data_IF_907858054745
#
_entry.id   IF_907858054745
#
_cell.length_a   1.000
_cell.length_b   1.000
_cell.length_c   1.000
_cell.angle_alpha   90.00
_cell.angle_beta   90.00
_cell.angle_gamma   90.00
#
_symmetry.space_group_name_H-M   'P 1'
#
loop_
_entity.id
_entity.type
_entity.pdbx_description
1 polymer ?
#
# COMPACT_ATOMS: atom_id res chain seq x y z
N UNK A 1 -2.21 -18.41 -1.93
CA UNK A 1 -1.00 -18.42 -1.82
C UNK A 1 -1.24 -16.44 -2.24
N UNK A 2 -0.59 -15.63 -0.88
CA UNK A 2 -0.81 -14.04 -1.40
C UNK A 2 -0.04 -13.39 -2.62
N UNK A 3 -0.76 -12.80 -3.20
CA UNK A 3 -0.31 -11.90 -4.51
C UNK A 3 -0.12 -10.65 -4.02
N UNK A 4 0.97 -10.23 -4.02
CA UNK A 4 1.42 -8.95 -3.99
C UNK A 4 1.81 -8.19 -5.49
N UNK A 5 1.15 -6.71 -5.53
CA UNK A 5 1.08 -6.25 -6.87
C UNK A 5 1.54 -4.64 -6.31
N UNK A 6 3.06 -4.59 -7.12
CA UNK A 6 3.80 -3.14 -6.41
C UNK A 6 3.54 -2.44 -7.93
N UNK A 7 3.35 -1.20 -7.44
CA UNK A 7 3.26 -0.05 -8.19
C UNK A 7 3.74 1.19 -8.11
N UNK A 8 5.44 1.15 -9.03
CA UNK A 8 6.02 2.65 -8.68
C UNK A 8 6.67 2.76 -9.91
N UNK A 9 6.93 4.54 -9.49
CA UNK A 9 7.61 5.37 -10.36
C UNK A 9 7.75 6.32 -9.74
N UNK A 10 9.20 6.86 -10.36
CA UNK A 10 10.00 8.11 -9.62
C UNK A 10 9.26 9.66 -10.34
N UNK A 11 8.37 9.61 -10.95
CA UNK A 11 7.93 10.52 -11.47
C UNK A 11 5.90 10.75 -11.19
N UNK A 12 6.05 11.96 -10.68
CA UNK A 12 4.51 12.46 -9.92
C UNK A 12 3.41 12.33 -11.65
N UNK A 13 2.47 12.23 -11.03
CA UNK A 13 1.35 12.94 -11.89
C UNK A 13 0.75 12.14 -12.81
N UNK A 14 2.02 10.40 -13.55
CA UNK A 14 2.32 9.65 -14.52
C UNK A 14 0.80 8.43 -13.99
N UNK A 15 -0.27 8.73 -13.06
CA UNK A 15 -1.38 8.16 -12.84
C UNK A 15 -1.33 6.78 -12.10
N UNK A 16 -0.21 6.80 -11.17
CA UNK A 16 0.10 5.67 -10.16
C UNK A 16 -1.38 5.43 -9.34
N UNK A 17 -1.76 6.16 -8.82
CA UNK A 17 -2.40 6.17 -7.97
C UNK A 17 -3.99 5.58 -8.97
N UNK A 18 -4.50 6.20 -9.61
CA UNK A 18 -5.30 5.71 -10.71
C UNK A 18 -5.77 4.30 -10.96
N UNK A 19 -4.34 3.62 -11.46
CA UNK A 19 -4.10 2.45 -12.26
C UNK A 19 -4.61 1.31 -10.74
N UNK A 20 -4.04 1.72 -9.85
CA UNK A 20 -4.02 1.30 -8.11
C UNK A 20 -5.24 0.83 -7.74
N UNK A 21 -6.52 2.13 -8.30
CA UNK A 21 -7.74 2.25 -7.47
C UNK A 21 -8.31 1.72 -8.71
N UNK A 22 -8.05 1.10 -9.92
CA UNK A 22 -8.98 0.13 -10.59
C UNK A 22 -8.21 -0.97 -10.30
N UNK A 23 -7.24 -1.45 -10.14
CA UNK A 23 -6.85 -2.74 -9.37
C UNK A 23 -7.34 -3.08 -8.41
N UNK A 24 -7.49 -2.27 -7.65
CA UNK A 24 -8.03 -2.38 -5.88
C UNK A 24 -9.52 -3.44 -6.16
N UNK A 25 -10.20 -2.16 -7.21
CA UNK A 25 -11.66 -2.31 -7.96
C UNK A 25 -12.05 -4.07 -8.66
N UNK A 26 -11.29 -3.93 -9.62
CA UNK A 26 -11.42 -5.16 -9.88
C UNK A 26 -11.14 -6.95 -9.10
N UNK A 27 -10.08 -6.80 -8.47
CA UNK A 27 -9.64 -7.34 -7.76
C UNK A 27 -10.76 -8.03 -6.27
N UNK A 28 -11.69 -6.45 -6.21
CA UNK A 28 -12.68 -6.61 -5.04
C UNK A 28 -14.16 -7.31 -5.83
N UNK A 29 -14.04 -7.02 -6.95
CA UNK A 29 -15.32 -7.59 -7.87
C UNK A 29 -14.99 -8.90 -8.35
N UNK A 30 -14.07 -9.23 -8.04
CA UNK A 30 -13.72 -11.04 -8.33
C UNK A 30 -13.29 -11.47 -7.32
N UNK A 31 -14.28 -10.89 -6.24
CA UNK A 31 -14.37 -11.46 -4.87
C UNK A 31 -13.21 -12.08 -3.64
N UNK A 32 -12.05 -11.01 -4.27
CA UNK A 32 -10.76 -11.29 -3.37
C UNK A 32 -10.77 -10.33 -2.04
N UNK A 33 -9.60 -10.83 -1.48
CA UNK A 33 -9.70 -9.83 -0.24
C UNK A 33 -8.75 -9.14 0.11
N UNK A 34 -8.89 -7.64 -0.81
CA UNK A 34 -7.71 -6.93 -0.62
C UNK A 34 -6.99 -5.71 0.27
N UNK A 35 -5.93 -5.90 0.88
CA UNK A 35 -5.38 -4.76 1.51
C UNK A 35 -5.05 -4.19 0.23
N UNK A 36 -4.91 -2.35 0.80
CA UNK A 36 -4.53 -1.32 -0.23
C UNK A 36 -2.88 -1.21 0.83
N UNK A 37 -1.81 -0.69 0.40
CA UNK A 37 -1.05 0.29 1.28
C UNK A 37 -0.62 1.32 0.40
N UNK A 38 -0.76 2.32 1.55
CA UNK A 38 0.35 3.78 0.13
C UNK A 38 1.22 4.40 0.94
N UNK A 39 2.24 4.00 0.61
CA UNK A 39 3.69 5.00 1.06
C UNK A 39 4.19 6.01 0.16
N UNK A 40 3.29 7.09 -0.57
CA UNK A 40 3.33 8.11 -0.75
C UNK A 40 3.23 9.23 0.28
N UNK A 41 4.49 9.91 0.79
CA UNK A 41 4.39 10.50 2.20
C UNK A 41 3.41 11.93 1.35
N UNK A 42 3.67 12.65 0.33
CA UNK A 42 3.59 13.80 0.24
C UNK A 42 1.59 13.75 -0.35
N UNK A 43 1.21 12.76 -0.95
CA UNK A 43 -0.01 12.47 -1.49
C UNK A 43 -0.62 11.40 -1.90
N UNK A 44 -0.74 10.72 -0.18
CA UNK A 44 -1.71 9.68 0.01
C UNK A 44 -3.35 10.17 -0.70
N UNK A 45 -3.35 9.45 -2.18
CA UNK A 45 -4.03 9.83 -3.04
C UNK A 45 -5.37 8.47 -3.20
N UNK A 46 -4.69 7.46 -2.38
CA UNK A 46 -5.34 6.21 -2.34
C UNK A 46 -6.09 6.32 -1.11
N UNK A 47 -5.07 6.74 0.26
CA UNK A 47 -5.98 6.73 1.46
C UNK A 47 -7.50 8.03 1.69
N UNK A 48 -7.20 8.46 0.36
CA UNK A 48 -8.41 9.40 -0.10
C UNK A 48 -9.66 8.81 -0.76
N UNK A 49 -9.98 7.42 -0.76
CA UNK A 49 -11.17 6.72 -1.03
C UNK A 49 -12.06 5.68 0.63
N UNK A 50 -12.73 6.41 0.97
CA UNK A 50 -13.46 5.65 1.70
C UNK A 50 -13.67 4.46 1.91
N UNK A 51 -14.39 3.74 0.57
CA UNK A 51 -14.61 2.88 0.70
C UNK A 51 -13.07 1.67 0.80
N UNK A 52 -12.35 2.00 0.23
CA UNK A 52 -10.65 1.69 0.24
C UNK A 52 -10.22 0.86 1.84
N UNK A 53 -9.96 -0.26 1.50
CA UNK A 53 -9.16 -0.53 2.87
C UNK A 53 -7.87 -0.67 2.80
N UNK A 54 -7.47 0.71 3.09
CA UNK A 54 -5.95 1.57 2.61
C UNK A 54 -5.04 1.91 3.89
N UNK A 55 -4.10 1.51 4.29
CA UNK A 55 -3.20 1.23 5.51
C UNK A 55 -1.99 2.29 4.80
N UNK A 56 -2.40 3.44 5.39
CA UNK A 56 -0.99 4.84 5.11
C UNK A 56 0.41 4.17 5.68
N UNK A 57 1.34 3.96 5.05
CA UNK A 57 2.99 3.88 5.37
C UNK A 57 3.67 5.13 5.55
N UNK A 58 4.04 5.75 6.18
CA UNK A 58 5.06 6.92 6.16
C UNK A 58 6.29 6.12 5.92
N UNK A 59 7.18 5.78 4.75
CA UNK A 59 8.33 5.08 4.60
C UNK A 59 9.29 6.06 4.88
N UNK A 60 9.00 7.80 4.58
CA UNK A 60 10.30 8.43 4.57
C UNK A 60 10.33 9.36 5.91
N UNK A 61 11.44 9.24 6.51
CA UNK A 61 11.72 9.47 8.40
C UNK A 61 12.78 10.31 7.83
N UNK A 62 12.54 11.32 8.29
CA UNK A 62 13.64 12.48 8.53
C UNK A 62 14.71 12.86 6.75
N UNK A 63 14.04 12.35 5.99
CA UNK A 63 14.40 12.30 4.57
C UNK A 63 15.09 10.65 4.21
N UNK A 64 15.44 10.27 4.73
CA UNK A 64 15.88 8.60 4.59
C UNK A 64 14.40 7.89 4.62
N UNK A 65 14.62 7.21 4.13
CA UNK A 65 13.67 5.70 3.70
C UNK A 65 14.13 4.26 4.42
N UNK A 66 12.98 4.15 5.63
CA UNK A 66 13.09 3.53 6.33
C UNK A 66 12.68 1.97 5.64
N UNK A 67 13.65 1.15 5.08
CA UNK A 67 13.30 -0.42 4.73
C UNK A 67 12.37 -1.46 5.79
N UNK A 68 12.60 -1.32 6.81
CA UNK A 68 11.90 -2.06 7.50
C UNK A 68 10.50 -1.91 7.72
N UNK A 69 9.77 -0.76 7.21
CA UNK A 69 8.13 -0.36 7.12
C UNK A 69 7.64 -1.06 6.31
N UNK A 70 8.65 -1.42 5.16
CA UNK A 70 8.51 -2.19 4.08
C UNK A 70 7.98 -3.36 4.47
N UNK A 71 8.87 -3.88 5.11
CA UNK A 71 9.36 -5.39 5.51
C UNK A 71 7.88 -5.42 6.80
N UNK A 72 7.52 -4.63 7.43
CA UNK A 72 6.33 -4.82 8.02
C UNK A 72 4.79 -5.11 7.11
N UNK A 73 5.07 -4.38 6.14
CA UNK A 73 3.78 -4.37 5.24
C UNK A 73 3.56 -5.91 4.40
N UNK A 74 5.11 -6.76 4.65
CA UNK A 74 5.13 -7.76 3.99
C UNK A 74 4.73 -8.95 5.19
N UNK A 75 4.86 -7.84 5.78
CA UNK A 75 4.39 -9.84 7.00
C UNK A 75 2.67 -9.20 6.82
N UNK A 76 2.66 -7.98 7.13
CA UNK A 76 0.74 -8.11 7.07
C UNK A 76 0.61 -8.89 5.68
N UNK A 77 0.78 -8.80 4.78
CA UNK A 77 0.36 -9.31 3.72
C UNK A 77 0.45 -10.88 3.85
N UNK A 78 1.55 -11.48 4.51
CA UNK A 78 1.52 -13.02 4.52
C UNK A 78 1.24 -13.69 5.38
N UNK A 79 0.62 -12.86 6.21
CA UNK A 79 -0.35 -13.65 7.45
C UNK A 79 0.82 -13.68 8.17
N UNK A 80 2.27 -12.80 8.63
CA UNK A 80 3.16 -13.79 9.42
C UNK A 80 3.08 -12.40 10.64
N UNK A 81 1.71 -13.45 11.84
CA UNK A 81 1.45 -12.77 12.85
C UNK A 81 1.97 -12.47 14.19
N UNK A 82 3.42 -11.41 13.52
CA UNK A 82 4.36 -11.18 14.79
C UNK A 82 4.36 -9.31 14.26
N UNK A 83 3.89 -8.61 14.72
CA UNK A 83 3.40 -7.33 14.76
C UNK A 83 3.68 -6.69 16.57
N UNK A 84 4.69 -7.22 16.60
CA UNK A 84 5.28 -6.51 18.34
C UNK A 84 5.26 -4.88 18.19
N UNK A 85 4.55 -4.05 18.21
CA UNK A 85 4.87 -2.60 18.27
C UNK A 85 5.09 -2.41 19.81
N UNK A 86 6.59 -1.52 19.99
CA UNK A 86 6.89 -1.28 21.34
C UNK A 86 5.57 -0.31 21.99
#
# INVERSE_FOLDING_TARGET
MATVHFIQQGKGGVGKSVIASFLYQVLRHQGKDVVAFDTDPVNATLLGYKEFKVIPIDIVRQGQVDARLLTNCWKVSTGCRKVHTP
#
